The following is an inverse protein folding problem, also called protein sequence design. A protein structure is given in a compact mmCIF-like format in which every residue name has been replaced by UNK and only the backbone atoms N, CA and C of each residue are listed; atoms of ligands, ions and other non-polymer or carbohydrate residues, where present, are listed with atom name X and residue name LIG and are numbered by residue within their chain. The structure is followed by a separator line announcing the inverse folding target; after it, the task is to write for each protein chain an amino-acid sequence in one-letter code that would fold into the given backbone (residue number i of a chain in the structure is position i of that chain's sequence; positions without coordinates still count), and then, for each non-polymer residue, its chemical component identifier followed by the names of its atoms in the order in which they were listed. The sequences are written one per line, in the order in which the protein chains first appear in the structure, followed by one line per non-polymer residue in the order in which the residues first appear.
data_IF_773101849898
#
_entry.id   IF_773101849898
#
_cell.length_a   1.000
_cell.length_b   1.000
_cell.length_c   1.000
_cell.angle_alpha   90.00
_cell.angle_beta   90.00
_cell.angle_gamma   90.00
#
_symmetry.space_group_name_H-M   'P 1'
#
loop_
_entity.id
_entity.type
_entity.pdbx_description
1 polymer ?
#
# COMPACT_ATOMS: atom_id res chain seq x y z
N UNK A 1 42.25 35.54 9.12
CA UNK A 1 43.05 34.43 9.21
C UNK A 1 42.32 33.52 7.96
N UNK A 2 42.95 33.59 6.89
CA UNK A 2 42.63 33.01 5.15
C UNK A 2 42.96 31.09 5.62
N UNK A 3 42.24 30.79 5.11
CA UNK A 3 41.95 29.10 5.13
C UNK A 3 41.93 28.73 3.10
N UNK A 4 43.65 28.48 3.28
CA UNK A 4 43.59 28.53 1.54
C UNK A 4 43.68 27.57 0.70
N UNK A 5 42.99 27.40 -0.26
CA UNK A 5 41.74 26.76 -1.55
C UNK A 5 43.26 25.69 -2.10
N UNK A 6 44.43 25.02 -1.43
CA UNK A 6 45.53 24.40 -2.02
C UNK A 6 45.99 23.53 -1.47
N UNK A 7 44.87 22.43 -1.56
CA UNK A 7 45.56 21.19 -0.90
C UNK A 7 44.14 20.16 -1.57
N UNK A 8 44.88 19.91 -3.14
CA UNK A 8 44.13 18.84 -3.77
C UNK A 8 44.52 18.66 -5.15
N UNK A 9 45.34 19.48 -5.48
CA UNK A 9 46.16 18.98 -7.24
C UNK A 9 47.11 18.17 -6.49
N UNK A 10 46.21 16.88 -6.79
CA UNK A 10 47.54 14.87 -6.46
C UNK A 10 48.73 15.20 -7.75
N UNK A 11 49.73 15.57 -6.97
CA UNK A 11 51.08 15.08 -7.48
C UNK A 11 50.84 13.56 -7.67
N UNK A 12 50.54 13.21 -9.19
CA UNK A 12 50.64 11.67 -9.56
C UNK A 12 52.21 11.54 -10.00
N UNK A 13 52.79 11.36 -8.81
CA UNK A 13 54.39 10.48 -8.81
C UNK A 13 54.01 9.20 -10.25
N UNK A 14 54.72 8.94 -11.10
CA UNK A 14 54.61 7.74 -11.89
C UNK A 14 55.23 6.70 -11.12
N UNK A 15 54.75 5.66 -10.75
CA UNK A 15 55.72 4.44 -9.89
C UNK A 15 54.85 4.14 -8.71
N UNK A 16 53.60 4.88 -7.79
CA UNK A 16 53.38 4.22 -6.99
C UNK A 16 52.14 3.42 -7.30
N UNK A 17 52.49 2.12 -6.96
CA UNK A 17 51.09 0.57 -7.16
C UNK A 17 50.26 1.11 -6.09
N UNK A 18 49.18 1.82 -6.87
CA UNK A 18 47.74 1.99 -5.88
C UNK A 18 47.29 0.72 -5.24
N UNK A 19 48.18 0.68 -4.49
CA UNK A 19 47.49 -0.54 -3.45
C UNK A 19 46.12 0.02 -2.85
N UNK A 20 44.87 -0.50 -3.69
CA UNK A 20 43.46 -0.40 -2.83
C UNK A 20 43.10 -1.19 -1.88
N UNK A 21 42.86 -0.37 -0.98
CA UNK A 21 42.54 -0.61 0.46
C UNK A 21 41.48 -1.54 0.33
N UNK A 22 41.35 -2.55 0.14
CA UNK A 22 40.18 -3.96 0.10
C UNK A 22 38.82 -3.25 1.17
N UNK A 23 39.10 -2.32 2.10
CA UNK A 23 38.25 -2.22 3.05
C UNK A 23 37.40 -0.66 2.92
N UNK A 24 38.56 0.19 2.32
CA UNK A 24 38.40 1.41 1.95
C UNK A 24 36.79 1.23 0.68
N UNK A 25 35.61 1.93 1.10
CA UNK A 25 34.35 2.22 0.15
C UNK A 25 34.76 3.05 -0.71
N UNK A 26 35.70 4.64 -0.81
CA UNK A 26 36.35 5.16 -1.74
C UNK A 26 36.22 4.89 -3.29
N UNK A 27 35.83 5.67 -4.01
CA UNK A 27 35.49 5.04 -5.48
C UNK A 27 34.98 3.74 -5.74
N UNK A 28 34.39 2.84 -4.82
CA UNK A 28 33.24 1.99 -4.78
C UNK A 28 31.63 2.34 -4.39
N UNK A 29 31.63 3.16 -4.69
CA UNK A 29 30.21 4.15 -4.84
C UNK A 29 29.23 3.24 -5.84
N UNK A 30 27.87 2.62 -5.82
CA UNK A 30 27.17 1.84 -6.99
C UNK A 30 27.12 3.14 -7.67
N UNK A 31 26.92 2.08 -8.78
CA UNK A 31 26.84 3.25 -10.07
C UNK A 31 25.28 3.24 -10.51
N UNK A 32 24.95 4.07 -10.81
CA UNK A 32 23.48 3.99 -11.65
C UNK A 32 22.99 2.46 -13.11
N UNK A 33 22.36 1.96 -13.10
CA UNK A 33 22.57 1.53 -14.56
C UNK A 33 22.26 1.86 -15.81
N UNK A 34 21.28 3.24 -15.25
CA UNK A 34 20.80 3.93 -16.03
C UNK A 34 20.57 5.60 -15.20
N UNK A 35 20.08 6.35 -15.91
CA UNK A 35 19.78 8.05 -15.48
C UNK A 35 18.40 7.99 -16.39
N UNK A 36 17.54 8.83 -15.79
CA UNK A 36 16.23 9.41 -16.14
C UNK A 36 15.97 10.75 -15.43
N UNK A 37 15.01 11.47 -16.53
CA UNK A 37 15.02 12.73 -16.06
C UNK A 37 13.79 12.88 -14.89
N UNK A 38 12.91 11.68 -14.76
CA UNK A 38 11.51 12.08 -14.20
C UNK A 38 11.02 10.67 -13.70
N UNK A 39 11.30 10.29 -12.31
CA UNK A 39 11.05 9.15 -11.70
C UNK A 39 9.65 9.70 -11.74
N UNK A 40 8.60 8.61 -11.75
CA UNK A 40 7.45 8.74 -10.81
C UNK A 40 6.78 7.31 -9.96
N UNK A 41 6.88 7.29 -8.25
CA UNK A 41 7.06 6.20 -7.55
C UNK A 41 5.21 5.76 -7.32
N UNK A 42 4.64 4.62 -7.75
CA UNK A 42 3.35 4.49 -7.56
C UNK A 42 2.33 4.93 -8.79
N UNK A 43 1.77 3.77 -9.48
CA UNK A 43 1.23 3.71 -10.37
C UNK A 43 -0.21 3.86 -10.53
N UNK A 44 -0.88 4.61 -9.06
CA UNK A 44 -1.99 4.97 -8.43
C UNK A 44 -2.68 6.46 -9.45
N UNK A 45 -4.16 6.80 -9.32
CA UNK A 45 -4.40 7.64 -10.29
C UNK A 45 -3.73 9.17 -10.20
N UNK A 46 -2.63 9.59 -8.92
CA UNK A 46 -1.49 10.82 -9.26
C UNK A 46 -0.70 10.58 -9.78
N UNK A 47 -0.25 9.19 -9.54
CA UNK A 47 1.62 8.89 -10.26
C UNK A 47 1.47 8.85 -11.87
N UNK A 48 -0.09 8.31 -11.82
CA UNK A 48 -0.59 7.84 -13.83
C UNK A 48 -0.48 9.01 -14.10
N UNK A 49 -1.30 10.26 -13.60
CA UNK A 49 -1.36 11.54 -14.11
C UNK A 49 -0.49 12.29 -14.30
N UNK A 50 0.30 11.89 -13.23
CA UNK A 50 1.69 12.94 -12.86
C UNK A 50 2.58 12.24 -13.99
N UNK A 51 2.63 11.28 -14.13
CA UNK A 51 3.60 10.58 -15.70
C UNK A 51 3.11 11.01 -17.28
N UNK A 52 1.68 10.78 -17.41
CA UNK A 52 1.25 11.28 -18.62
C UNK A 52 1.32 12.63 -18.83
N UNK A 53 1.48 13.39 -17.76
CA UNK A 53 1.72 15.10 -17.88
C UNK A 53 2.89 15.29 -18.49
N UNK A 54 4.05 14.42 -17.32
CA UNK A 54 5.83 14.65 -18.07
C UNK A 54 5.81 14.09 -19.67
N UNK A 55 5.53 13.29 -19.57
CA UNK A 55 5.68 13.03 -21.07
C UNK A 55 5.30 12.95 -22.58
N UNK A 56 3.67 13.92 -22.12
CA UNK A 56 3.15 14.79 -23.10
C UNK A 56 4.31 16.21 -23.17
N UNK A 57 5.13 16.97 -22.28
CA UNK A 57 5.95 17.52 -22.60
C UNK A 57 7.38 17.33 -22.82
N UNK A 58 7.43 16.13 -23.68
CA UNK A 58 8.44 15.54 -23.92
C UNK A 58 10.17 15.21 -22.86
N UNK A 59 9.84 15.32 -21.50
CA UNK A 59 10.59 14.46 -20.60
C UNK A 59 10.63 12.84 -20.79
N UNK A 60 11.56 12.22 -20.68
CA UNK A 60 11.86 10.95 -20.03
C UNK A 60 11.50 10.62 -18.77
N UNK A 61 10.43 9.97 -19.11
CA UNK A 61 9.46 9.36 -17.46
C UNK A 61 9.88 7.96 -17.37
N UNK A 62 10.01 7.54 -15.97
CA UNK A 62 9.93 5.99 -15.66
C UNK A 62 8.58 6.27 -14.23
N UNK A 63 8.09 5.10 -14.90
CA UNK A 63 6.84 5.05 -14.02
C UNK A 63 6.61 3.55 -13.26
N UNK A 64 6.80 3.21 -11.93
CA UNK A 64 7.55 2.06 -10.92
C UNK A 64 6.27 1.75 -10.24
N UNK A 65 5.77 0.82 -10.33
CA UNK A 65 4.62 0.49 -9.02
C UNK A 65 5.11 -0.99 -8.81
N UNK A 66 5.31 -1.84 -8.01
CA UNK A 66 5.18 -2.42 -7.22
C UNK A 66 4.19 -3.79 -7.77
N UNK A 67 2.69 -3.45 -7.57
CA UNK A 67 1.98 -4.70 -8.34
C UNK A 67 2.55 -5.09 -9.41
N UNK A 68 1.77 -6.39 -9.74
CA UNK A 68 1.44 -7.14 -8.56
C UNK A 68 2.41 -7.27 -7.67
N UNK A 69 1.68 -7.54 -6.29
CA UNK A 69 2.46 -7.57 -5.02
C UNK A 69 2.93 -9.37 -4.79
N UNK A 70 3.74 -9.59 -5.02
CA UNK A 70 3.92 -11.17 -4.38
C UNK A 70 3.25 -11.63 -3.42
N UNK A 71 2.52 -12.86 -3.41
CA UNK A 71 1.68 -13.48 -2.66
C UNK A 71 2.43 -13.96 -1.48
N UNK A 72 3.83 -14.21 -1.30
CA UNK A 72 4.51 -14.34 0.00
C UNK A 72 4.33 -12.93 1.03
N UNK A 73 4.50 -11.77 0.35
CA UNK A 73 4.53 -10.41 0.54
C UNK A 73 3.17 -10.33 1.36
N UNK A 74 1.93 -10.42 0.16
CA UNK A 74 0.51 -10.39 0.53
C UNK A 74 0.23 -11.06 1.99
N UNK A 75 0.91 -12.05 2.38
CA UNK A 75 0.74 -13.32 3.30
C UNK A 75 1.57 -12.45 4.23
N UNK A 76 2.07 -11.67 4.23
CA UNK A 76 3.11 -10.80 5.18
C UNK A 76 2.55 -9.61 5.59
N UNK A 77 0.89 -9.03 5.18
CA UNK A 77 0.37 -7.98 5.10
C UNK A 77 1.04 -6.92 5.07
N UNK A 78 2.05 -7.22 3.96
CA UNK A 78 2.96 -6.18 3.08
C UNK A 78 2.92 -5.82 1.55
N UNK A 79 2.51 -4.72 1.34
CA UNK A 79 2.48 -2.84 2.05
C UNK A 79 0.84 -3.19 2.32
N UNK A 80 -0.33 -3.55 2.22
CA UNK A 80 -1.22 -3.49 2.97
C UNK A 80 -1.74 -4.78 3.83
N UNK A 81 -3.09 -4.84 4.77
CA UNK A 81 -3.42 -5.47 5.28
C UNK A 81 -4.23 -6.24 4.77
N UNK A 82 -4.06 -7.64 4.35
CA UNK A 82 -4.77 -8.11 3.85
C UNK A 82 -5.47 -9.55 4.28
N UNK A 83 -5.51 -9.23 5.62
CA UNK A 83 -6.19 -10.44 6.53
C UNK A 83 -6.14 -11.82 6.42
N UNK A 84 -5.04 -12.43 5.48
CA UNK A 84 -5.29 -13.98 4.79
C UNK A 84 -6.32 -14.28 3.92
N UNK A 85 -7.88 -13.56 3.74
CA UNK A 85 -8.59 -13.92 3.23
C UNK A 85 -8.16 -13.91 1.72
N UNK A 86 -7.57 -14.51 0.62
CA UNK A 86 -6.78 -13.89 -0.32
C UNK A 86 -7.38 -15.92 -1.44
N UNK A 87 -7.99 -15.70 -2.37
CA UNK A 87 -8.23 -16.64 -3.34
C UNK A 87 -6.55 -17.29 -3.67
N UNK A 88 -6.73 -18.81 -4.14
CA UNK A 88 -5.78 -18.84 -4.27
C UNK A 88 -4.95 -18.48 -6.00
N UNK A 89 -5.94 -17.65 -6.48
CA UNK A 89 -5.56 -17.19 -7.64
C UNK A 89 -4.53 -16.29 -7.92
N UNK A 90 -3.90 -15.36 -6.38
CA UNK A 90 -3.12 -14.45 -5.92
C UNK A 90 -1.10 -15.32 -6.28
N UNK A 91 -1.82 -16.82 -6.37
CA UNK A 91 -0.54 -17.48 -6.61
C UNK A 91 0.17 -17.35 -8.12
N UNK A 92 -0.70 -16.95 -8.78
CA UNK A 92 -0.67 -17.00 -10.48
C UNK A 92 -0.25 -14.90 -10.97
N UNK A 93 0.93 -15.38 -11.14
CA UNK A 93 1.56 -13.66 -10.95
C UNK A 93 1.45 -13.23 -12.78
N UNK A 94 1.32 -14.43 -13.71
CA UNK A 94 0.59 -13.78 -15.13
C UNK A 94 -1.00 -13.34 -14.83
N UNK A 95 -1.82 -14.02 -14.24
CA UNK A 95 -2.89 -13.55 -13.99
C UNK A 95 -2.89 -12.18 -13.15
N UNK A 96 -2.24 -11.82 -12.44
CA UNK A 96 -2.16 -11.01 -11.54
C UNK A 96 -1.88 -9.85 -12.29
N UNK A 97 -0.61 -9.82 -13.02
CA UNK A 97 -0.38 -8.69 -13.86
C UNK A 97 -1.53 -8.11 -14.77
N UNK A 98 -2.05 -9.73 -15.52
CA UNK A 98 -3.21 -9.02 -16.50
C UNK A 98 -3.86 -8.33 -15.67
N UNK A 99 -4.51 -8.43 -14.76
CA UNK A 99 -5.56 -8.11 -13.81
C UNK A 99 -4.82 -6.50 -13.56
N UNK A 100 -4.09 -5.97 -12.96
CA UNK A 100 -3.48 -5.17 -12.63
C UNK A 100 -3.51 -3.73 -13.75
N UNK A 101 -3.66 -4.55 -15.13
CA UNK A 101 -3.16 -4.12 -16.21
C UNK A 101 -5.03 -3.65 -17.01
N UNK A 102 -5.66 -5.16 -16.69
CA UNK A 102 -6.79 -4.60 -16.90
C UNK A 102 -7.48 -3.74 -16.29
N UNK A 103 -8.00 -3.60 -15.12
CA UNK A 103 -8.14 -2.48 -13.86
C UNK A 103 -7.39 -1.10 -13.84
N UNK A 104 -6.36 -1.16 -14.54
CA UNK A 104 -6.28 0.77 -14.39
C UNK A 104 -5.62 0.27 -16.01
N UNK A 105 -6.63 1.16 -16.85
CA UNK A 105 -6.67 1.62 -18.30
C UNK A 105 -5.50 2.46 -17.94
N UNK A 106 -5.14 3.60 -17.38
CA UNK A 106 -4.48 4.41 -17.34
C UNK A 106 -3.07 4.36 -17.60
N UNK A 107 -2.40 3.23 -17.36
CA UNK A 107 -1.57 2.67 -17.69
C UNK A 107 -1.53 2.38 -19.24
N UNK A 108 -2.20 2.18 -19.50
CA UNK A 108 -2.28 1.76 -21.18
C UNK A 108 -1.84 3.29 -21.77
N UNK A 109 -2.79 4.45 -21.49
CA UNK A 109 -2.41 5.88 -21.66
C UNK A 109 -1.38 6.47 -21.62
N UNK A 110 -0.81 5.84 -20.24
CA UNK A 110 0.96 6.03 -19.81
C UNK A 110 1.40 5.45 -21.23
N UNK A 111 1.95 4.88 -21.01
CA UNK A 111 2.54 3.66 -22.23
C UNK A 111 2.37 4.43 -23.79
N UNK A 112 1.11 4.89 -24.01
CA UNK A 112 1.02 5.42 -25.69
C UNK A 112 1.91 7.00 -25.38
N UNK A 113 1.55 7.39 -24.35
CA UNK A 113 1.88 8.76 -23.97
C UNK A 113 3.73 8.64 -23.41
N UNK A 114 4.75 7.28 -23.88
CA UNK A 114 5.53 7.39 -23.78
C UNK A 114 6.39 7.01 -23.08
N UNK A 115 5.48 6.81 -21.69
CA UNK A 115 5.85 6.54 -20.22
C UNK A 115 6.23 5.20 -20.39
N UNK A 116 7.99 4.90 -19.90
CA UNK A 116 8.20 3.61 -19.31
C UNK A 116 7.61 3.06 -18.06
N UNK A 117 7.09 2.18 -18.25
CA UNK A 117 5.94 1.50 -17.16
C UNK A 117 6.85 0.21 -16.84
N UNK A 118 7.26 0.30 -15.09
CA UNK A 118 7.85 -0.74 -15.01
C UNK A 118 6.98 -1.18 -13.64
N UNK A 119 6.33 -2.39 -14.03
CA UNK A 119 5.18 -3.29 -12.72
C UNK A 119 5.97 -4.21 -12.37
N UNK A 120 5.50 -4.42 -11.18
CA UNK A 120 6.08 -5.78 -10.18
C UNK A 120 7.49 -5.55 -9.66
N UNK A 121 7.87 -4.26 -9.40
CA UNK A 121 8.71 -3.84 -9.14
C UNK A 121 9.06 -3.00 -7.72
N UNK A 122 9.89 -2.57 -6.92
CA UNK A 122 9.50 -2.22 -5.70
C UNK A 122 10.66 -0.86 -5.50
N UNK A 123 9.97 0.15 -4.54
CA UNK A 123 11.27 0.71 -4.75
C UNK A 123 11.33 1.03 -3.35
N UNK A 124 12.59 0.33 -2.58
CA UNK A 124 12.91 0.32 -1.53
C UNK A 124 13.63 1.01 -0.93
N UNK A 125 14.17 2.30 -1.89
CA UNK A 125 14.85 3.33 -0.88
C UNK A 125 15.20 4.96 -2.11
N UNK A 126 14.89 5.95 -1.71
CA UNK A 126 15.95 7.14 -2.27
C UNK A 126 17.11 7.65 -1.20
N UNK A 127 18.10 7.89 -1.88
CA UNK A 127 19.23 8.40 -1.67
C UNK A 127 19.76 9.74 -2.54
N UNK A 128 20.10 10.41 -1.49
CA UNK A 128 20.90 11.55 -2.39
C UNK A 128 22.02 11.93 -1.28
N UNK A 129 23.08 12.60 -1.51
CA UNK A 129 23.93 12.88 -1.18
C UNK A 129 23.44 14.24 0.00
N UNK A 130 24.39 14.12 1.55
CA UNK A 130 23.85 14.55 2.58
C UNK A 130 24.50 14.60 3.49
N UNK A 131 24.73 14.54 5.26
CA UNK A 131 25.48 14.54 6.56
C UNK A 131 26.08 13.16 6.48
N UNK A 132 25.50 11.88 5.84
CA UNK A 132 25.32 10.66 6.23
C UNK A 132 25.84 10.06 4.97
N UNK A 133 25.62 10.30 3.62
CA UNK A 133 26.05 9.76 2.36
C UNK A 133 26.51 10.96 1.35
N UNK A 134 28.18 10.76 1.23
CA UNK A 134 28.61 12.07 0.28
C UNK A 134 29.17 11.56 -0.55
N UNK A 135 29.36 10.34 -1.29
CA UNK A 135 29.86 9.76 -2.51
C UNK A 135 29.03 9.08 -2.93
N UNK A 136 27.57 9.49 -3.30
CA UNK A 136 27.16 8.68 -4.60
C UNK A 136 27.52 9.98 -5.72
N UNK A 137 27.00 9.22 -7.48
CA UNK A 137 27.37 9.90 -8.47
C UNK A 137 26.53 11.28 -8.45
N UNK A 138 25.18 11.29 -7.85
CA UNK A 138 23.81 11.54 -7.94
C UNK A 138 22.72 11.21 -6.96
N UNK A 139 21.56 11.87 -7.19
CA UNK A 139 20.36 11.44 -6.60
C UNK A 139 20.18 9.63 -7.36
N UNK A 140 19.96 9.18 -6.61
CA UNK A 140 19.65 7.97 -6.92
C UNK A 140 18.42 7.19 -6.40
N UNK A 141 17.48 5.63 -6.88
CA UNK A 141 16.47 5.13 -6.41
C UNK A 141 17.12 3.54 -6.46
N UNK A 142 16.76 3.40 -5.22
CA UNK A 142 16.59 1.69 -5.29
C UNK A 142 15.69 1.23 -5.76
N UNK A 143 15.97 -0.02 -6.34
CA UNK A 143 14.73 -0.96 -7.09
C UNK A 143 15.04 -2.47 -6.94
N UNK A 144 13.93 -3.20 -6.66
CA UNK A 144 13.97 -4.18 -6.65
C UNK A 144 12.97 -5.26 -7.41
N UNK A 145 12.90 -6.35 -7.89
CA UNK A 145 12.41 -7.20 -8.19
C UNK A 145 12.31 -8.33 -7.69
N UNK A 146 11.41 -9.70 -8.52
CA UNK A 146 11.73 -11.14 -7.61
C UNK A 146 12.95 -11.75 -8.26
N UNK A 147 14.09 -10.63 -8.64
CA UNK A 147 15.44 -11.59 -9.39
C UNK A 147 16.36 -10.98 -8.54
N UNK A 148 16.21 -9.64 -8.84
CA UNK A 148 17.50 -8.82 -8.55
C UNK A 148 17.12 -7.05 -7.94
N UNK A 149 18.38 -6.57 -7.42
CA UNK A 149 18.09 -5.48 -7.29
C UNK A 149 19.24 -4.42 -7.63
N UNK A 150 18.98 -3.59 -8.27
CA UNK A 150 19.71 -2.07 -8.54
C UNK A 150 19.09 -1.01 -8.92
N UNK A 151 20.44 -0.13 -9.37
CA UNK A 151 20.16 1.54 -9.20
C UNK A 151 19.63 2.33 -9.68
N UNK A 152 18.68 3.30 -9.88
CA UNK A 152 18.60 4.28 -10.69
C UNK A 152 18.78 5.67 -10.84
N UNK A 153 19.70 6.25 -11.54
CA UNK A 153 19.76 7.81 -11.31
C UNK A 153 18.63 8.69 -11.95
N UNK A 154 18.24 9.61 -10.99
CA UNK A 154 17.53 11.04 -11.83
C UNK A 154 17.34 11.99 -11.34
N UNK A 155 17.03 12.94 -11.92
CA UNK A 155 16.98 14.37 -11.42
C UNK A 155 15.44 15.00 -10.74
N UNK A 156 14.35 14.77 -11.17
CA UNK A 156 13.38 14.66 -10.46
C UNK A 156 12.82 13.65 -9.94
N UNK A 157 11.95 13.26 -8.63
CA UNK A 157 11.47 12.09 -8.35
C UNK A 157 9.92 13.06 -7.72
N UNK A 158 9.03 12.01 -8.60
CA UNK A 158 7.57 12.16 -7.96
C UNK A 158 7.26 10.64 -6.87
N UNK A 159 7.04 11.24 -5.55
CA UNK A 159 6.56 10.26 -4.70
C UNK A 159 4.73 10.24 -4.87
N UNK A 160 4.29 9.26 -5.52
CA UNK A 160 2.84 8.96 -5.10
C UNK A 160 2.31 7.50 -5.15
N UNK A 161 2.86 7.64 -3.52
CA UNK A 161 3.45 5.72 -2.90
C UNK A 161 1.90 5.40 -2.47
N UNK A 162 0.89 6.29 -1.81
CA UNK A 162 0.02 5.72 -1.42
C UNK A 162 -0.13 6.07 -0.47
N UNK A 163 -1.60 5.41 0.55
CA UNK A 163 -1.91 5.49 1.63
C UNK A 163 -1.79 3.73 2.13
N UNK A 164 -1.52 3.83 3.53
CA UNK A 164 -1.55 1.83 4.14
C UNK A 164 -2.71 2.63 5.52
N UNK A 165 -3.43 1.01 5.62
CA UNK A 165 -4.57 1.06 6.79
C UNK A 165 -4.44 1.05 7.68
N UNK A 166 -4.64 2.09 8.56
CA UNK A 166 -4.61 2.39 10.31
C UNK A 166 -5.45 1.02 11.17
N UNK A 167 -4.69 0.56 11.49
CA UNK A 167 -5.26 -1.06 11.97
C UNK A 167 -5.28 -0.48 13.53
N UNK A 168 -6.43 -1.59 14.07
CA UNK A 168 -6.47 -1.54 15.44
C UNK A 168 -6.45 -2.62 15.93
N UNK A 169 -5.51 -3.18 17.33
CA UNK A 169 -6.01 -4.62 17.22
C UNK A 169 -6.75 -4.43 18.64
N UNK A 170 -7.82 -5.58 18.54
CA UNK A 170 -8.83 -6.02 19.59
C UNK A 170 -8.50 -7.63 19.71
N UNK A 171 -9.14 -8.00 20.84
CA UNK A 171 -8.88 -9.75 21.17
C UNK A 171 -9.25 -10.46 19.97
N UNK A 172 -8.72 -11.53 19.52
CA UNK A 172 -8.89 -12.09 18.27
C UNK A 172 -8.68 -11.75 16.90
N UNK A 173 -8.19 -10.64 16.92
CA UNK A 173 -7.73 -9.73 15.61
C UNK A 173 -6.61 -10.44 14.91
N UNK A 174 -5.87 -11.41 15.21
CA UNK A 174 -4.83 -12.04 15.15
C UNK A 174 -4.81 -13.68 14.15
N UNK A 175 -6.32 -13.60 14.15
CA UNK A 175 -6.85 -14.52 13.18
C UNK A 175 -7.17 -14.26 11.80
N UNK A 176 -6.82 -15.03 10.69
CA UNK A 176 -7.34 -15.16 9.66
C UNK A 176 -9.07 -14.87 9.05
N UNK A 177 -9.07 -13.65 8.61
CA UNK A 177 -10.27 -12.18 8.42
C UNK A 177 -10.16 -11.07 8.92
N UNK A 178 -9.38 -10.68 9.58
CA UNK A 178 -9.36 -9.25 10.16
C UNK A 178 -8.48 -8.63 9.17
N UNK A 179 -8.59 -7.58 8.45
CA UNK A 179 -7.88 -6.88 7.13
C UNK A 179 -8.21 -5.81 7.07
N UNK A 180 -7.65 -4.81 6.05
CA UNK A 180 -7.56 -3.06 5.97
C UNK A 180 -8.30 -3.14 5.06
N UNK A 181 -9.60 -1.71 4.97
CA UNK A 181 -10.05 -1.56 3.83
C UNK A 181 -9.51 -1.10 2.25
N UNK A 182 -8.16 -0.84 2.39
CA UNK A 182 -7.33 -0.94 1.43
C UNK A 182 -7.39 -1.93 1.01
N UNK A 183 -6.56 -3.19 1.88
CA UNK A 183 -6.68 -4.62 1.63
C UNK A 183 -7.45 -5.09 0.88
N UNK A 184 -8.79 -4.76 1.41
CA UNK A 184 -10.12 -5.80 0.79
C UNK A 184 -10.45 -5.17 -0.04
N UNK A 185 -10.33 -3.83 -0.40
CA UNK A 185 -10.72 -3.10 -2.09
C UNK A 185 -9.62 -3.58 -3.30
N UNK A 186 -8.34 -3.48 -2.73
CA UNK A 186 -7.70 -4.10 -3.45
C UNK A 186 -7.56 -5.87 -4.12
N UNK A 187 -8.37 -6.46 -2.99
CA UNK A 187 -8.63 -7.85 -3.17
C UNK A 187 -9.66 -7.95 -3.85
N UNK A 188 -10.79 -7.05 -3.72
CA UNK A 188 -12.26 -6.82 -4.35
C UNK A 188 -11.95 -6.76 -6.21
N UNK A 189 -11.01 -5.23 -6.06
CA UNK A 189 -11.30 -4.66 -7.54
C UNK A 189 -9.92 -5.13 -8.20
N UNK A 190 -8.73 -4.69 -7.75
CA UNK A 190 -7.80 -4.67 -8.79
C UNK A 190 -7.24 -6.24 -8.84
N UNK A 191 -7.33 -7.15 -7.96
CA UNK A 191 -7.06 -8.70 -7.82
C UNK A 191 -7.91 -9.24 -8.01
N UNK A 192 -8.87 -9.25 -7.95
CA UNK A 192 -9.95 -9.92 -7.86
C UNK A 192 -10.30 -11.23 -7.28
N UNK A 193 -9.74 -11.23 -6.10
CA UNK A 193 -9.67 -12.21 -4.97
C UNK A 193 -9.93 -12.63 -3.83
N UNK A 194 -10.48 -11.86 -3.30
CA UNK A 194 -10.96 -11.85 -2.20
C UNK A 194 -12.20 -13.11 -1.58
N UNK A 195 -11.33 -13.92 -0.76
CA UNK A 195 -11.87 -14.90 -0.54
C UNK A 195 -13.09 -14.93 0.94
N UNK A 196 -13.55 -14.02 0.89
CA UNK A 196 -14.53 -13.44 2.04
C UNK A 196 -15.99 -14.31 1.46
N UNK A 197 -17.14 -14.51 2.18
CA UNK A 197 -18.36 -14.61 2.46
C UNK A 197 -19.12 -13.76 2.78
N UNK A 198 -18.82 -13.15 3.97
CA UNK A 198 -19.50 -12.26 4.58
C UNK A 198 -18.74 -11.58 6.01
N UNK A 199 -19.08 -10.10 5.35
CA UNK A 199 -17.73 -8.92 6.42
C UNK A 199 -18.50 -8.16 7.36
N UNK A 200 -17.82 -7.72 8.55
CA UNK A 200 -18.67 -7.09 9.40
C UNK A 200 -17.00 -5.71 9.23
N UNK A 201 -17.72 -4.29 8.74
CA UNK A 201 -16.84 -3.21 8.56
C UNK A 201 -17.01 -2.40 10.12
N UNK A 202 -15.48 -2.16 10.29
CA UNK A 202 -15.62 -1.14 11.21
C UNK A 202 -15.02 0.12 11.01
N UNK A 203 -16.04 1.12 11.21
CA UNK A 203 -15.82 2.42 10.74
C UNK A 203 -16.95 3.07 9.53
N UNK A 204 -17.81 4.27 9.61
CA UNK A 204 -18.90 4.44 8.91
C UNK A 204 -18.37 5.81 8.29
N UNK A 205 -17.44 5.73 8.46
CA UNK A 205 -16.88 7.53 7.33
C UNK A 205 -16.91 6.26 5.98
N UNK A 206 -16.40 7.75 4.97
CA UNK A 206 -16.42 7.44 3.88
C UNK A 206 -15.89 6.08 3.17
N UNK A 207 -14.63 6.03 3.57
CA UNK A 207 -13.58 4.59 3.58
C UNK A 207 -14.80 3.35 3.86
N UNK A 208 -14.94 3.19 4.96
CA UNK A 208 -15.94 2.36 5.22
C UNK A 208 -17.56 2.14 4.31
N UNK A 209 -17.82 3.11 4.19
CA UNK A 209 -19.34 2.78 3.36
C UNK A 209 -18.96 2.57 1.83
N UNK A 210 -18.04 3.10 1.56
CA UNK A 210 -17.69 3.00 0.14
C UNK A 210 -17.19 1.32 -0.10
N UNK A 211 -16.57 0.67 1.32
CA UNK A 211 -15.90 -0.61 1.51
C UNK A 211 -17.03 -1.49 1.50
N UNK A 212 -18.12 -0.86 2.04
CA UNK A 212 -19.55 -2.11 2.22
C UNK A 212 -19.98 -1.89 1.32
N UNK A 213 -20.26 -1.02 -0.12
CA UNK A 213 -20.73 -1.10 -1.19
C UNK A 213 -20.50 -2.04 -1.78
N UNK A 214 -19.15 -1.63 -2.30
CA UNK A 214 -18.22 -2.22 -3.26
C UNK A 214 -18.13 -4.15 -2.84
N UNK A 215 -18.24 -4.50 -1.77
CA UNK A 215 -17.81 -5.50 -0.68
C UNK A 215 -19.51 -6.06 -1.73
N UNK A 216 -20.91 -5.91 -1.61
CA UNK A 216 -22.10 -6.22 -1.39
C UNK A 216 -21.75 -6.07 -3.26
N UNK A 217 -21.54 -5.05 -4.14
CA UNK A 217 -21.60 -5.42 -5.37
C UNK A 217 -20.91 -6.35 -6.19
N UNK A 218 -19.90 -7.21 -5.16
CA UNK A 218 -18.69 -8.01 -5.68
C UNK A 218 -19.06 -9.33 -5.25
N UNK A 219 -20.29 -9.35 -4.67
CA UNK A 219 -20.67 -10.87 -3.90
C UNK A 219 -20.54 -11.40 -2.99
N UNK A 220 -19.90 -10.36 -1.88
CA UNK A 220 -19.84 -10.64 -0.46
C UNK A 220 -20.66 -9.80 0.49
N UNK A 221 -21.47 -10.19 1.22
CA UNK A 221 -22.63 -9.99 1.97
C UNK A 221 -21.05 -8.77 2.97
N UNK A 222 -22.27 -7.83 3.67
CA UNK A 222 -22.00 -7.15 4.82
C UNK A 222 -23.14 -7.74 5.57
N UNK A 223 -22.00 -8.12 7.09
CA UNK A 223 -23.20 -8.20 7.94
C UNK A 223 -23.45 -7.19 9.11
N UNK A 224 -22.98 -5.71 9.15
CA UNK A 224 -23.33 -5.25 9.12
C UNK A 224 -21.79 -4.15 9.53
N UNK A 225 -22.22 -2.65 9.58
CA UNK A 225 -21.18 -1.58 9.57
C UNK A 225 -21.20 -1.23 11.26
N UNK A 226 -19.83 -1.22 11.77
CA UNK A 226 -19.88 -0.86 13.32
C UNK A 226 -18.94 0.62 13.25
N UNK A 227 -19.84 1.25 14.46
CA UNK A 227 -19.31 2.71 14.47
C UNK A 227 -19.43 3.23 16.06
N UNK A 228 -18.25 3.51 16.48
CA UNK A 228 -18.86 4.20 17.53
C UNK A 228 -19.14 5.45 18.14
N UNK A 229 -19.05 6.28 17.19
CA UNK A 229 -20.51 7.60 17.41
C UNK A 229 -21.61 7.04 17.51
N UNK A 230 -22.29 7.75 17.93
CA UNK A 230 -24.01 7.56 17.67
C UNK A 230 -24.56 7.97 16.59
N UNK A 231 -23.77 8.47 15.96
CA UNK A 231 -24.25 8.57 14.28
C UNK A 231 -23.66 8.40 13.16
N UNK A 232 -23.34 7.92 11.96
CA UNK A 232 -22.93 7.54 10.85
C UNK A 232 -22.22 8.72 10.52
N UNK A 233 -20.65 8.51 10.16
CA UNK A 233 -19.58 9.60 9.91
C UNK A 233 -19.40 9.93 8.43
N UNK A 234 -19.49 9.12 7.82
CA UNK A 234 -19.67 9.24 6.11
C UNK A 234 -20.76 9.92 5.62
N UNK A 235 -20.88 9.80 4.12
CA UNK A 235 -21.51 9.88 3.15
C UNK A 235 -23.33 9.16 3.72
N UNK A 236 -24.44 10.34 4.00
CA UNK A 236 -25.63 9.66 4.59
C UNK A 236 -26.36 8.88 3.04
N UNK A 237 -26.27 9.64 2.24
CA UNK A 237 -26.66 9.04 1.06
C UNK A 237 -26.66 7.30 0.46
N UNK A 238 -25.15 7.41 0.73
CA UNK A 238 -24.47 5.68 0.83
C UNK A 238 -25.31 5.04 2.00
N UNK A 239 -25.25 5.73 3.36
CA UNK A 239 -25.65 4.90 4.44
C UNK A 239 -27.06 4.55 4.38
N UNK A 240 -27.93 5.48 3.66
CA UNK A 240 -29.30 4.98 3.55
C UNK A 240 -29.26 3.79 2.58
N UNK A 241 -28.87 3.97 1.33
CA UNK A 241 -28.92 2.90 0.39
C UNK A 241 -28.01 1.63 0.95
N UNK A 242 -27.23 1.46 1.76
CA UNK A 242 -26.59 0.13 2.53
C UNK A 242 -27.30 -0.49 3.55
N UNK A 243 -28.49 0.18 4.58
CA UNK A 243 -29.63 -0.03 5.14
C UNK A 243 -31.00 -0.42 4.76
N UNK A 244 -30.90 0.50 3.14
CA UNK A 244 -32.10 -0.48 2.37
C UNK A 244 -31.75 -1.64 1.57
N UNK A 245 -30.73 -2.00 1.38
CA UNK A 245 -29.90 -3.30 1.29
C UNK A 245 -30.58 -4.00 2.41
N UNK A 246 -30.46 -3.83 3.57
CA UNK A 246 -30.79 -4.81 4.68
C UNK A 246 -29.31 -4.89 5.32
N UNK A 247 -28.39 -3.96 5.20
CA UNK A 247 -27.41 -3.75 5.89
C UNK A 247 -27.08 -3.07 7.26
N UNK A 248 -27.00 -3.76 8.48
CA UNK A 248 -27.26 -3.27 9.76
C UNK A 248 -25.97 -2.03 10.06
N UNK A 249 -26.69 -1.38 10.79
CA UNK A 249 -25.87 -0.21 11.05
C UNK A 249 -25.79 0.22 12.72
N UNK A 250 -24.58 -0.21 13.09
CA UNK A 250 -24.47 0.15 14.91
C UNK A 250 -23.70 0.93 15.05
N UNK A 251 -24.14 2.07 15.21
CA UNK A 251 -23.84 2.95 16.04
C UNK A 251 -24.11 3.24 17.77
N UNK A 252 -22.51 3.44 18.25
CA UNK A 252 -22.51 3.69 19.51
C UNK A 252 -22.26 2.25 19.94
N UNK A 253 -21.42 1.39 19.03
CA UNK A 253 -20.71 0.00 19.33
C UNK A 253 -19.56 0.17 18.51
N UNK A 254 -18.47 -0.69 19.54
CA UNK A 254 -17.12 -1.40 19.19
C UNK A 254 -17.32 -2.99 18.80
N UNK A 255 -15.91 -3.61 18.04
CA UNK A 255 -16.24 -5.07 18.40
C UNK A 255 -15.31 -5.13 19.87
N UNK A 256 -15.98 -6.31 20.66
CA UNK A 256 -15.20 -6.59 21.78
C UNK A 256 -14.43 -7.39 21.65
N UNK A 257 -14.35 -8.56 21.03
CA UNK A 257 -13.71 -10.05 20.02
C UNK A 257 -13.86 -10.19 19.20
N UNK A 258 -13.20 -11.08 18.56
CA UNK A 258 -13.24 -11.82 16.95
C UNK A 258 -13.51 -13.31 17.89
N UNK A 259 -14.08 -13.47 17.52
CA UNK A 259 -14.45 -15.58 17.44
C UNK A 259 -14.26 -16.63 16.22
N UNK A 260 -13.48 -17.35 16.53
CA UNK A 260 -13.48 -18.74 15.56
C UNK A 260 -13.02 -19.76 16.28
N UNK A 261 -13.39 -21.32 15.29
CA UNK A 261 -12.70 -22.60 15.70
C UNK A 261 -11.07 -22.59 15.61
N UNK A 262 -10.99 -22.38 14.13
CA UNK A 262 -9.81 -22.70 13.53
C UNK A 262 -8.98 -21.77 12.79
N UNK A 263 -8.04 -20.91 13.73
CA UNK A 263 -7.19 -19.57 13.13
C UNK A 263 -7.87 -18.80 12.75
N UNK A 264 -9.09 -19.08 12.20
CA UNK A 264 -10.26 -18.25 11.59
C UNK A 264 -10.98 -17.24 11.89
N UNK A 265 -11.84 -16.31 11.50
CA UNK A 265 -12.75 -16.02 12.37
C UNK A 265 -14.07 -16.36 11.66
N UNK A 266 -14.53 -16.48 12.89
CA UNK A 266 -16.10 -17.46 11.95
C UNK A 266 -17.44 -16.26 12.79
N UNK A 267 -17.09 -15.66 13.70
CA UNK A 267 -17.90 -14.30 14.69
C UNK A 267 -16.97 -13.45 14.92
N UNK A 268 -17.77 -11.76 15.17
CA UNK A 268 -17.18 -11.07 16.12
C UNK A 268 -18.25 -10.90 17.17
N UNK A 269 -17.88 -10.33 17.82
CA UNK A 269 -18.71 -9.97 19.38
C UNK A 269 -19.06 -8.03 19.76
N UNK A 270 -19.65 -8.04 18.99
CA UNK A 270 -20.25 -6.36 19.22
C UNK A 270 -20.52 -5.91 20.60
N UNK A 271 -20.20 -4.63 21.43
CA UNK A 271 -20.22 -4.35 22.66
C UNK A 271 -20.82 -2.69 22.31
N UNK A 272 -22.47 -2.33 23.23
CA UNK A 272 -22.33 -0.79 23.02
C UNK A 272 -21.75 -0.44 24.17
N UNK A 273 -21.12 0.67 23.72
CA UNK A 273 -20.34 2.16 24.17
C UNK A 273 -21.13 3.39 24.91
N UNK A 274 -20.81 3.65 25.87
CA UNK A 274 -21.39 4.81 26.36
C UNK A 274 -20.52 6.26 25.51
N UNK A 275 -21.28 7.67 26.31
CA UNK A 275 -20.27 8.29 26.00
C UNK A 275 -19.19 9.02 25.63
N UNK A 276 -18.34 8.33 27.01
CA UNK A 276 -17.06 7.93 27.15
C UNK A 276 -16.40 7.08 27.05
N UNK A 277 -16.94 6.07 25.56
CA UNK A 277 -16.50 5.46 24.84
C UNK A 277 -16.20 3.83 25.60
N UNK A 278 -16.71 4.10 27.05
CA UNK A 278 -16.51 2.65 27.57
C UNK A 278 -17.53 1.28 27.22
N UNK A 279 -17.07 0.19 27.07
CA UNK A 279 -17.87 -1.03 27.49
C UNK A 279 -19.63 -0.83 27.83
N UNK A 280 -20.40 -0.69 27.55
CA UNK A 280 -21.73 -1.26 28.34
C UNK A 280 -21.79 -2.91 28.45
N UNK A 281 -21.75 -3.37 29.85
CA UNK A 281 -21.61 -4.67 30.12
C UNK A 281 -23.46 -5.23 29.69
N UNK A 282 -23.18 -6.31 29.59
CA UNK A 282 -24.48 -7.24 29.55
C UNK A 282 -25.26 -6.67 27.45
N UNK A 283 -24.43 -5.83 26.99
CA UNK A 283 -25.00 -5.29 25.64
C UNK A 283 -24.07 -5.75 24.45
N UNK A 284 -23.70 -7.27 25.02
CA UNK A 284 -23.02 -8.00 23.60
C UNK A 284 -23.92 -8.77 22.95
N UNK A 285 -23.56 -8.76 21.92
CA UNK A 285 -24.19 -9.73 20.70
C UNK A 285 -23.23 -9.99 19.52
N UNK A 286 -23.26 -11.32 19.31
CA UNK A 286 -22.85 -11.95 18.53
C UNK A 286 -23.03 -12.01 16.88
N UNK A 287 -22.08 -11.52 15.77
CA UNK A 287 -22.52 -12.00 14.85
C UNK A 287 -21.76 -12.93 13.98
N UNK A 288 -22.23 -13.95 13.02
CA UNK A 288 -21.27 -14.81 11.88
C UNK A 288 -20.52 -13.56 11.01
N UNK A 289 -19.60 -13.91 10.44
CA UNK A 289 -18.94 -12.95 9.40
C UNK A 289 -17.64 -13.88 9.79
N UNK A 290 -17.20 -14.02 8.40
CA UNK A 290 -15.69 -14.37 7.93
C UNK A 290 -14.45 -13.84 7.82
N UNK A 291 -14.76 -12.03 7.85
CA UNK A 291 -14.14 -10.99 7.68
C UNK A 291 -14.40 -9.95 8.79
N UNK A 292 -13.23 -9.46 9.28
CA UNK A 292 -13.80 -8.28 9.87
C UNK A 292 -12.50 -6.95 8.82
N UNK A 293 -13.63 -6.23 8.41
CA UNK A 293 -12.56 -5.31 7.60
C UNK A 293 -12.48 -3.69 8.19
N UNK A 294 -11.07 -2.94 8.73
CA UNK A 294 -11.00 -2.08 9.60
C UNK A 294 -10.89 -0.80 8.84
N UNK A 295 -11.97 -0.35 8.70
CA UNK A 295 -11.98 0.87 8.21
C UNK A 295 -11.80 2.22 8.81
N UNK A 296 -11.22 2.54 9.61
CA UNK A 296 -10.17 3.23 10.61
C UNK A 296 -9.74 4.48 10.20
N UNK A 297 -9.51 4.72 8.95
CA UNK A 297 -8.26 6.20 8.47
C UNK A 297 -6.91 5.41 7.63
N UNK A 298 -6.37 6.15 6.97
CA UNK A 298 -5.12 5.72 6.03
C UNK A 298 -3.87 6.70 6.98
N UNK A 299 -3.01 6.16 6.68
CA UNK A 299 -1.94 6.94 6.98
C UNK A 299 -1.23 6.52 5.40
N UNK A 300 -0.37 7.78 5.54
CA UNK A 300 0.57 8.03 3.93
C UNK A 300 1.49 6.88 3.94
N UNK A 301 2.23 6.37 2.80
CA UNK A 301 3.16 6.04 2.96
C UNK A 301 4.37 6.78 3.19
#
# INVERSE_FOLDING_TARGET
MDFDERLCRRDCRPGLAVTIDKRSIAEKAPRPERHVAVVVVGAGAAGVAAAIEAARVGVEVLLIDENPIDNDMMAMDVPLYFGQRMQPSVRNRALMMERVVETNPALAEAHEAGVDVQLGTYVWGAFVNGPTVRELPGPMLGLADDRRSWLVGYDRLIVAAGARDVAMGFPGWERAGAMGANGAVSLLTRYRALGSQRMVIVGSGDLGLRTASLALESGVGVAGIVEVANTVRGDEAIARSLAGRGVPLYTAHTIREARGRVGEIDSVVLVQVDESLKPVAGSEREIACDTVCLALGLAPN
#
